data_IF_945483050652
#
_entry.id   IF_945483050652
#
_cell.length_a   1.000
_cell.length_b   1.000
_cell.length_c   1.000
_cell.angle_alpha   90.00
_cell.angle_beta   90.00
_cell.angle_gamma   90.00
#
_symmetry.space_group_name_H-M   'P 1'
#
loop_
_entity.id
_entity.type
_entity.pdbx_description
1 polymer ?
#
# COMPACT_ATOMS: atom_id res chain seq x y z
N UNK A 1 6.37 12.90 10.98
CA UNK A 1 7.45 12.75 10.43
C UNK A 1 7.60 11.23 10.15
N UNK A 2 6.97 10.33 9.79
CA UNK A 2 6.84 8.67 9.36
C UNK A 2 7.15 9.46 7.30
N UNK A 3 5.87 10.54 7.14
CA UNK A 3 5.93 10.48 5.52
C UNK A 3 7.50 11.19 4.99
N UNK A 4 7.90 12.13 6.22
CA UNK A 4 9.38 12.49 5.24
C UNK A 4 10.67 11.22 5.03
N UNK A 5 10.54 10.20 6.19
CA UNK A 5 11.40 8.81 5.98
C UNK A 5 10.72 8.13 5.24
N UNK A 6 9.38 8.06 5.06
CA UNK A 6 9.45 6.73 3.81
C UNK A 6 9.65 8.11 2.21
N UNK A 7 9.77 9.15 2.11
CA UNK A 7 10.04 9.55 1.16
C UNK A 7 11.33 9.86 1.05
N UNK A 8 12.20 10.07 1.79
CA UNK A 8 13.94 9.58 1.94
C UNK A 8 14.11 8.50 1.36
N UNK A 9 13.39 7.37 2.02
CA UNK A 9 13.90 6.42 1.28
C UNK A 9 13.74 5.97 -0.05
N UNK A 10 12.89 6.42 -0.82
CA UNK A 10 12.26 6.61 -2.05
C UNK A 10 13.06 7.08 -2.82
N UNK A 11 14.17 8.00 -2.31
CA UNK A 11 15.28 8.63 -3.37
C UNK A 11 16.25 8.04 -2.79
N UNK A 12 16.75 7.91 -1.85
CA UNK A 12 18.22 7.06 -2.17
C UNK A 12 18.30 5.67 -2.28
N UNK A 13 16.75 4.68 -2.49
CA UNK A 13 16.90 3.78 -3.14
C UNK A 13 17.33 3.47 -4.79
N UNK A 14 17.32 5.01 -5.50
CA UNK A 14 17.41 5.21 -6.99
C UNK A 14 18.82 5.16 -7.79
N UNK A 15 19.46 4.33 -7.29
CA UNK A 15 21.40 4.29 -7.82
C UNK A 15 21.27 3.28 -8.58
N UNK A 16 20.45 2.52 -8.57
CA UNK A 16 21.60 1.21 -9.69
C UNK A 16 20.59 1.59 -11.21
N UNK A 17 21.18 1.35 -12.31
CA UNK A 17 20.69 1.25 -13.87
C UNK A 17 19.78 0.09 -14.01
N UNK A 18 19.24 0.52 -14.50
CA UNK A 18 18.19 -0.78 -15.28
C UNK A 18 16.64 -0.51 -14.34
N UNK A 19 16.92 -0.76 -13.36
CA UNK A 19 15.18 -0.38 -12.61
C UNK A 19 14.80 1.15 -12.69
N UNK A 20 14.40 1.21 -13.83
CA UNK A 20 14.24 2.84 -14.18
C UNK A 20 12.84 3.24 -13.09
N UNK A 21 12.69 4.39 -12.38
CA UNK A 21 11.45 5.18 -11.28
C UNK A 21 10.48 4.14 -11.81
N UNK A 22 10.14 3.70 -12.66
CA UNK A 22 8.93 2.44 -12.61
C UNK A 22 8.90 1.03 -11.93
N UNK A 23 9.87 0.53 -12.76
CA UNK A 23 10.19 -0.62 -11.16
C UNK A 23 9.68 -0.41 -9.65
N UNK A 24 10.91 0.38 -9.00
CA UNK A 24 10.90 0.71 -8.22
C UNK A 24 9.53 1.20 -7.45
N UNK A 25 9.26 2.46 -8.22
CA UNK A 25 7.44 2.28 -7.60
C UNK A 25 6.24 1.31 -7.59
N UNK A 26 6.77 -0.27 -8.36
CA UNK A 26 6.43 -1.43 -8.03
C UNK A 26 6.77 -1.99 -6.87
N UNK A 27 7.59 -2.38 -7.04
CA UNK A 27 8.50 -2.55 -5.91
C UNK A 27 7.59 -2.06 -4.64
N UNK A 28 7.47 -0.53 -4.33
CA UNK A 28 7.48 -0.79 -2.92
C UNK A 28 6.20 -0.50 -2.92
N UNK A 29 4.94 -0.49 -3.86
CA UNK A 29 3.90 -0.44 -3.90
C UNK A 29 3.63 -1.59 -3.68
N UNK A 30 3.94 -3.02 -4.18
CA UNK A 30 3.68 -4.53 -3.45
C UNK A 30 4.21 -5.08 -2.66
N UNK A 31 5.31 -3.70 -2.02
CA UNK A 31 5.85 -4.78 -0.71
C UNK A 31 4.58 -3.85 0.45
N UNK A 32 4.48 -2.66 0.44
CA UNK A 32 3.71 -1.35 1.53
C UNK A 32 1.99 -2.48 1.48
N UNK A 33 1.65 -2.61 0.54
CA UNK A 33 0.08 -3.49 0.18
C UNK A 33 0.39 -5.34 0.53
N UNK A 34 1.17 -5.40 0.36
CA UNK A 34 1.46 -7.12 0.94
C UNK A 34 1.75 -6.72 2.15
N UNK A 35 2.32 -5.85 2.99
CA UNK A 35 2.22 -5.99 4.22
C UNK A 35 1.10 -5.37 5.13
N UNK A 36 -0.60 -4.96 4.25
CA UNK A 36 -1.15 -4.49 4.67
C UNK A 36 -1.72 -3.23 4.59
N UNK A 37 -0.52 -2.31 4.49
CA UNK A 37 -0.57 -1.07 4.26
C UNK A 37 -2.08 -0.55 3.52
N UNK A 38 -2.72 0.70 4.07
CA UNK A 38 -3.93 1.12 3.39
C UNK A 38 -3.31 1.70 2.02
N UNK A 39 -4.18 1.17 0.84
CA UNK A 39 -4.10 1.67 -0.09
C UNK A 39 -4.06 3.04 -0.21
N UNK A 40 -4.93 3.91 0.31
CA UNK A 40 -4.99 5.29 0.52
C UNK A 40 -3.47 6.16 0.66
N UNK A 41 -2.68 5.43 1.77
CA UNK A 41 -1.43 6.01 2.36
C UNK A 41 -0.31 5.54 0.93
N UNK A 42 -0.50 4.51 0.34
CA UNK A 42 0.73 4.22 -0.84
C UNK A 42 0.27 5.36 -1.66
N UNK A 43 -0.80 5.34 -2.06
CA UNK A 43 -1.02 6.16 -3.05
C UNK A 43 -0.55 7.71 -3.10
N UNK A 44 -0.72 8.36 -1.67
CA UNK A 44 -0.18 9.56 -0.87
C UNK A 44 1.21 9.46 -1.42
N UNK A 45 1.79 8.09 -0.62
CA UNK A 45 3.23 8.77 -0.67
C UNK A 45 3.94 8.34 -2.06
N UNK A 46 3.05 7.97 -3.06
CA UNK A 46 3.98 7.51 -4.05
C UNK A 46 3.48 9.45 -5.25
N UNK A 47 2.53 9.87 -4.32
CA UNK A 47 2.18 11.36 -5.31
C UNK A 47 1.32 11.20 -6.38
N UNK A 48 0.54 10.28 -5.98
CA UNK A 48 -0.37 9.83 -7.27
C UNK A 48 -1.63 11.26 -6.80
N UNK A 49 -2.13 11.83 -8.27
CA UNK A 49 -3.28 12.66 -7.92
C UNK A 49 -4.47 12.04 -7.79
N UNK A 50 -4.76 10.83 -8.08
CA UNK A 50 -5.93 10.01 -7.67
C UNK A 50 -5.38 8.54 -7.23
N UNK A 51 -5.95 7.93 -6.50
CA UNK A 51 -6.27 6.90 -5.67
C UNK A 51 -6.56 5.81 -6.70
N UNK A 52 -7.17 5.95 -8.07
CA UNK A 52 -7.53 5.17 -8.85
C UNK A 52 -6.23 4.43 -10.05
N UNK A 53 -5.35 5.77 -9.91
CA UNK A 53 -3.96 5.09 -10.32
C UNK A 53 -3.50 4.10 -9.46
N UNK A 54 -3.60 4.05 -8.66
CA UNK A 54 -2.78 3.13 -7.54
C UNK A 54 -3.57 1.90 -7.61
N UNK A 55 -5.31 2.05 -7.53
CA UNK A 55 -6.52 1.02 -7.70
C UNK A 55 -6.44 0.00 -8.65
N UNK A 56 -6.33 0.81 -9.45
CA UNK A 56 -6.72 -0.03 -10.87
C UNK A 56 -4.97 -1.09 -11.27
N UNK A 57 -4.25 -0.51 -10.33
CA UNK A 57 -3.02 -1.86 -10.71
C UNK A 57 -2.88 -2.64 -9.73
N UNK A 58 -2.84 -2.05 -8.26
CA UNK A 58 -2.66 -2.88 -7.30
C UNK A 58 -3.67 -3.62 -6.36
N UNK A 59 -5.34 -3.40 -7.00
CA UNK A 59 -6.10 -3.79 -5.86
C UNK A 59 -6.01 -5.45 -5.99
N UNK A 60 -5.19 -6.13 -6.48
CA UNK A 60 -5.05 -7.10 -6.41
C UNK A 60 -4.28 -7.96 -5.53
N UNK A 61 -3.47 -7.02 -5.01
CA UNK A 61 -2.39 -7.11 -3.71
C UNK A 61 -3.50 -6.82 -2.07
N UNK A 62 -4.58 -6.34 -2.03
CA UNK A 62 -5.37 -6.50 -1.39
C UNK A 62 -5.69 -7.59 -0.86
N UNK A 63 -5.68 -7.87 0.52
CA UNK A 63 -6.11 -9.40 1.12
C UNK A 63 -7.53 -9.08 0.88
N UNK A 64 -8.24 -10.20 0.45
CA UNK A 64 -9.50 -10.29 0.23
C UNK A 64 -10.15 -9.59 1.97
N UNK A 65 -10.85 -8.89 1.59
CA UNK A 65 -11.17 -7.99 2.41
C UNK A 65 -12.65 -8.93 3.54
N UNK A 66 -13.37 -9.74 2.92
CA UNK A 66 -14.80 -9.83 2.88
C UNK A 66 -14.49 -11.35 3.69
N UNK A 67 -13.78 -11.77 3.88
CA UNK A 67 -13.59 -13.33 5.05
C UNK A 67 -12.82 -12.54 5.84
N UNK A 68 -11.54 -11.72 6.03
CA UNK A 68 -11.21 -11.14 7.12
C UNK A 68 -12.28 -10.01 8.23
N UNK A 69 -12.85 -9.10 7.32
CA UNK A 69 -14.00 -8.45 7.43
C UNK A 69 -14.86 -8.95 8.23
N UNK A 70 -15.21 -10.33 7.90
CA UNK A 70 -16.56 -11.26 8.55
C UNK A 70 -16.23 -11.66 9.53
N UNK A 71 -14.43 -12.34 10.00
CA UNK A 71 -13.86 -12.92 11.07
C UNK A 71 -14.07 -11.49 12.05
N UNK A 72 -13.62 -10.34 11.68
CA UNK A 72 -13.52 -8.73 12.74
C UNK A 72 -15.03 -8.83 13.19
N UNK A 73 -15.89 -8.76 12.26
CA UNK A 73 -16.99 -8.08 12.59
C UNK A 73 -17.42 -9.15 13.68
N UNK A 74 -17.58 -10.54 13.39
CA UNK A 74 -17.81 -11.91 14.41
C UNK A 74 -17.83 -11.61 15.61
N UNK A 75 -15.81 -11.64 15.64
CA UNK A 75 -15.30 -11.48 16.96
C UNK A 75 -16.08 -9.98 17.62
N UNK A 76 -16.33 -8.83 16.96
CA UNK A 76 -16.46 -7.72 17.73
C UNK A 76 -18.19 -7.41 18.40
N UNK A 77 -18.87 -8.35 17.25
CA UNK A 77 -20.52 -8.77 17.33
C UNK A 77 -20.90 -9.12 18.52
N UNK A 78 -19.99 -10.30 18.94
CA UNK A 78 -20.36 -10.98 20.02
C UNK A 78 -19.67 -10.77 21.34
N UNK A 79 -18.68 -10.38 21.16
CA UNK A 79 -18.24 -9.48 22.39
C UNK A 79 -18.97 -8.74 23.09
N UNK A 80 -19.89 -7.89 22.43
CA UNK A 80 -20.60 -6.62 22.72
C UNK A 80 -21.55 -6.81 23.29
N UNK A 81 -22.38 -8.09 23.17
CA UNK A 81 -23.95 -8.49 23.14
C UNK A 81 -23.36 -9.66 24.52
#
# INVERSE_FOLDING_TARGET
MERRRARKLFVDLLSEEGVGMYGFRHCFASNALGNGIPITDVAEWMGHKSIEETYRTYRHLMPGSITKAARILDAGLWQAA
#
